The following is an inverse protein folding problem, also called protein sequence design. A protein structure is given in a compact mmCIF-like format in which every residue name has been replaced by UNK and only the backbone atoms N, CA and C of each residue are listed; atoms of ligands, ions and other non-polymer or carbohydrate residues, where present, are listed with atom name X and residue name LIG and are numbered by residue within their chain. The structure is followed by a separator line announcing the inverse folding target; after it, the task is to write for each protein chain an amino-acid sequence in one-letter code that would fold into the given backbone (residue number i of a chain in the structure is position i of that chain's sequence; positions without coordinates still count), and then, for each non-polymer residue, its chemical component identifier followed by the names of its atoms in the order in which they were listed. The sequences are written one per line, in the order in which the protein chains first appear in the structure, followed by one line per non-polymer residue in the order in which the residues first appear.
data_IF_286757313280
#
_entry.id   IF_286757313280
#
_cell.length_a   1.000
_cell.length_b   1.000
_cell.length_c   1.000
_cell.angle_alpha   90.00
_cell.angle_beta   90.00
_cell.angle_gamma   90.00
#
_symmetry.space_group_name_H-M   'P 1'
#
loop_
_entity.id
_entity.type
_entity.pdbx_description
1 polymer ?
#
# COMPACT_ATOMS: atom_id res chain seq x y z
N UNK A 1 -12.97 6.47 -0.52
CA UNK A 1 -13.74 6.36 0.92
C UNK A 1 -14.54 5.61 1.05
N UNK A 2 -14.33 4.68 0.45
CA UNK A 2 -15.57 3.54 0.65
C UNK A 2 -15.39 2.02 0.90
N UNK A 3 -14.43 2.02 1.72
CA UNK A 3 -13.44 0.50 2.06
C UNK A 3 -13.95 -0.55 2.94
N UNK A 4 -15.03 0.84 3.88
CA UNK A 4 -15.30 0.30 5.21
C UNK A 4 -16.59 -0.18 5.43
N UNK A 5 -17.54 0.12 4.53
CA UNK A 5 -19.14 -0.51 4.10
C UNK A 5 -19.31 0.01 2.97
N UNK A 6 -20.38 -0.79 2.34
CA UNK A 6 -20.86 -0.39 0.87
C UNK A 6 -21.65 0.87 1.44
N UNK A 7 -22.01 2.00 0.96
CA UNK A 7 -22.51 3.27 0.61
C UNK A 7 -23.75 3.03 0.79
N UNK A 8 -24.71 1.98 0.14
CA UNK A 8 -25.92 1.65 0.15
C UNK A 8 -25.85 0.00 0.58
N UNK A 9 -26.26 -0.50 2.14
CA UNK A 9 -26.40 -1.57 2.75
C UNK A 9 -27.67 -2.19 1.83
N UNK A 10 -27.88 -3.55 0.99
CA UNK A 10 -28.59 -4.10 0.43
C UNK A 10 -28.22 -5.75 0.48
N UNK A 11 -28.99 -6.40 -0.37
CA UNK A 11 -28.78 -8.18 -0.08
C UNK A 11 -27.70 -7.57 -1.06
N UNK A 12 -27.54 -7.54 -2.42
CA UNK A 12 -26.22 -7.33 -3.47
C UNK A 12 -25.32 -7.31 -2.28
N UNK A 13 -24.56 -5.53 -1.69
CA UNK A 13 -23.76 -5.52 -1.19
C UNK A 13 -23.24 -6.31 -0.11
N UNK A 14 -24.52 -7.40 0.72
CA UNK A 14 -23.80 -7.89 1.53
C UNK A 14 -23.53 -9.34 1.26
N UNK A 15 -23.72 -9.89 -0.01
CA UNK A 15 -22.77 -11.10 -0.56
C UNK A 15 -22.09 -10.75 -1.12
N UNK A 16 -21.80 -9.19 -1.84
CA UNK A 16 -20.76 -8.85 -2.84
C UNK A 16 -19.41 -8.51 -2.22
N UNK A 17 -20.03 -7.89 -0.63
CA UNK A 17 -18.56 -7.15 0.31
C UNK A 17 -17.82 -7.80 0.33
N UNK A 18 -17.69 -9.36 0.71
CA UNK A 18 -16.41 -10.20 1.02
C UNK A 18 -15.67 -10.48 -0.08
N UNK A 19 -16.39 -9.58 -2.01
CA UNK A 19 -14.56 -9.74 -2.87
C UNK A 19 -13.91 -8.43 -2.44
N UNK A 20 -14.68 -7.79 -2.39
CA UNK A 20 -13.81 -5.95 -2.41
C UNK A 20 -13.21 -6.33 -1.53
N UNK A 21 -13.44 -6.73 0.11
CA UNK A 21 -12.81 -6.86 1.35
C UNK A 21 -10.81 -8.06 1.13
N UNK A 22 -10.27 -7.57 1.80
CA UNK A 22 -8.93 -8.41 1.93
C UNK A 22 -8.99 -9.69 2.48
N UNK A 23 -10.07 -10.03 3.24
CA UNK A 23 -10.15 -11.11 4.15
C UNK A 23 -10.42 -12.23 4.18
N UNK A 24 -10.65 -12.55 2.79
CA UNK A 24 -9.77 -14.24 2.09
C UNK A 24 -8.24 -14.21 1.78
N UNK A 25 -7.61 -13.70 1.95
CA UNK A 25 -6.11 -13.70 1.99
C UNK A 25 -5.35 -13.31 0.87
N UNK A 26 -5.86 -11.36 0.97
CA UNK A 26 -5.13 -10.55 -0.02
C UNK A 26 -3.41 -10.22 0.64
N UNK A 27 -3.01 -9.69 -0.52
CA UNK A 27 -1.30 -9.47 0.01
C UNK A 27 -1.46 -8.43 1.23
N UNK A 28 -2.63 -7.51 1.49
CA UNK A 28 -2.87 -6.27 2.04
C UNK A 28 -3.29 -7.07 3.48
N UNK A 29 -4.22 -7.97 3.26
CA UNK A 29 -4.89 -8.62 4.85
C UNK A 29 -4.53 -7.97 6.00
N UNK A 30 -3.07 -8.27 6.18
CA UNK A 30 -2.62 -7.48 7.51
C UNK A 30 -3.12 -5.91 7.73
N UNK A 31 -2.45 -5.45 6.73
CA UNK A 31 -2.99 -3.77 7.26
C UNK A 31 -4.46 -3.51 6.79
N UNK A 32 -5.05 -4.18 6.21
CA UNK A 32 -6.45 -4.05 6.18
C UNK A 32 -7.29 -4.62 7.86
N UNK A 33 -6.93 -5.65 8.23
CA UNK A 33 -7.69 -5.85 9.64
C UNK A 33 -6.67 -4.94 10.65
N UNK A 34 -5.32 -4.65 10.81
CA UNK A 34 -5.10 -3.47 11.45
C UNK A 34 -5.81 -2.27 11.47
N UNK A 35 -6.19 -1.68 10.45
CA UNK A 35 -7.01 -0.73 10.00
C UNK A 35 -8.38 -0.67 10.68
N UNK A 36 -8.55 -1.74 10.50
CA UNK A 36 -10.56 -2.06 10.74
C UNK A 36 -10.35 -2.40 12.20
N UNK A 37 -9.14 -3.05 12.71
CA UNK A 37 -9.59 -2.97 14.39
C UNK A 37 -9.45 -1.54 15.44
N UNK A 38 -8.93 -0.80 14.70
CA UNK A 38 -8.46 0.73 14.71
C UNK A 38 -9.97 1.44 14.64
N UNK A 39 -10.86 1.18 13.43
CA UNK A 39 -11.90 1.86 12.79
C UNK A 39 -12.85 1.69 13.97
N UNK A 40 -12.85 0.00 14.26
CA UNK A 40 -13.78 -0.46 15.30
C UNK A 40 -13.70 0.23 16.64
N UNK A 41 -12.51 -0.24 17.30
CA UNK A 41 -12.47 0.71 18.28
C UNK A 41 -12.89 2.11 18.72
N UNK A 42 -12.81 2.97 17.89
CA UNK A 42 -12.82 4.21 17.84
C UNK A 42 -13.23 5.07 17.40
N UNK A 43 -14.39 3.74 15.98
CA UNK A 43 -15.93 4.50 15.49
C UNK A 43 -15.15 5.32 14.24
N UNK A 44 -16.17 5.80 13.69
CA UNK A 44 -15.82 6.28 12.21
C UNK A 44 -15.54 8.11 12.70
N UNK A 45 -15.80 9.11 13.09
CA UNK A 45 -15.12 10.00 13.18
C UNK A 45 -14.03 10.98 13.72
N UNK A 46 -13.70 9.68 15.10
CA UNK A 46 -12.80 10.18 15.46
C UNK A 46 -11.46 8.69 14.90
N UNK A 47 -12.11 7.58 14.16
CA UNK A 47 -11.11 6.93 13.13
C UNK A 47 -10.07 7.57 12.43
N UNK A 48 -11.18 8.49 11.45
CA UNK A 48 -10.64 8.80 10.74
C UNK A 48 -9.47 9.78 10.92
N UNK A 49 -9.32 10.49 12.19
CA UNK A 49 -7.99 11.52 12.41
C UNK A 49 -7.03 10.32 13.42
N UNK A 50 -7.59 9.09 14.74
CA UNK A 50 -6.59 8.37 15.06
C UNK A 50 -6.20 7.66 14.16
N UNK A 51 -6.89 6.65 13.00
CA UNK A 51 -6.15 5.65 12.65
C UNK A 51 -5.62 5.84 11.04
N UNK A 52 -5.59 7.00 10.84
CA UNK A 52 -5.06 8.00 9.88
C UNK A 52 -4.07 7.28 9.04
N UNK A 53 -2.63 7.19 10.36
CA UNK A 53 -1.56 6.20 9.70
C UNK A 53 -1.68 4.57 9.00
N UNK A 54 -2.56 4.03 9.83
CA UNK A 54 -3.36 2.71 9.14
C UNK A 54 -3.53 2.69 7.20
N UNK A 55 -4.61 3.62 7.95
CA UNK A 55 -5.36 4.50 6.58
C UNK A 55 -4.31 4.23 5.61
N UNK A 56 -3.59 4.90 5.51
CA UNK A 56 -2.47 5.34 4.90
C UNK A 56 -1.03 3.95 4.18
N UNK A 57 -1.08 3.43 5.48
CA UNK A 57 -0.79 2.35 5.39
C UNK A 57 -1.54 1.34 4.38
N UNK A 58 -2.35 1.12 4.45
CA UNK A 58 -3.56 0.47 3.58
C UNK A 58 -3.35 0.78 2.09
N UNK A 59 -3.29 1.98 1.95
CA UNK A 59 -3.48 2.97 0.62
C UNK A 59 -2.19 2.72 0.10
N UNK A 60 -1.09 2.41 0.76
CA UNK A 60 -0.07 2.43 0.45
C UNK A 60 0.06 1.16 -0.43
N UNK A 61 -0.10 0.23 0.55
CA UNK A 61 -0.79 -1.34 0.19
C UNK A 61 -1.32 -1.62 -1.28
N UNK A 62 -2.35 -0.88 -1.47
CA UNK A 62 -3.22 -1.22 -2.41
C UNK A 62 -2.65 -0.54 -3.83
N UNK A 63 -1.84 0.69 -3.64
CA UNK A 63 -1.45 2.02 -4.68
C UNK A 63 0.02 0.86 -4.89
N UNK A 64 0.77 0.65 -4.23
CA UNK A 64 2.02 0.94 -4.45
C UNK A 64 2.68 2.20 -4.58
N UNK A 65 2.14 3.46 -4.30
CA UNK A 65 2.68 4.61 -5.09
C UNK A 65 3.72 5.06 -4.37
N UNK A 66 4.38 5.03 -3.05
CA UNK A 66 5.32 5.31 -2.34
C UNK A 66 6.46 4.58 -2.55
N UNK A 67 6.07 3.04 -2.50
CA UNK A 67 6.97 2.31 -2.86
C UNK A 67 7.65 2.62 -4.83
N UNK A 68 6.98 2.98 -5.44
CA UNK A 68 6.88 3.03 -6.65
C UNK A 68 7.54 4.72 -6.66
N UNK A 69 7.44 5.45 -6.29
CA UNK A 69 8.34 7.12 -6.27
C UNK A 69 9.74 6.97 -5.51
N UNK A 70 9.76 5.79 -4.82
CA UNK A 70 11.05 5.44 -4.18
C UNK A 70 11.79 4.69 -5.24
N UNK A 71 11.78 3.95 -5.96
CA UNK A 71 12.05 3.05 -7.19
C UNK A 71 12.64 4.42 -7.95
N UNK A 72 11.43 5.18 -8.80
CA UNK A 72 11.64 5.84 -9.55
C UNK A 72 12.86 6.94 -9.47
N UNK A 73 13.03 7.74 -8.07
CA UNK A 73 14.06 8.21 -7.13
C UNK A 73 15.45 7.44 -7.46
N UNK A 74 15.68 6.55 -7.20
CA UNK A 74 16.42 5.28 -7.02
C UNK A 74 17.29 5.23 -8.62
N UNK A 75 15.81 5.47 -9.11
CA UNK A 75 16.87 5.31 -10.78
C UNK A 75 17.00 6.40 -11.10
N UNK A 76 16.55 7.59 -11.38
CA UNK A 76 17.14 8.29 -11.80
C UNK A 76 17.91 9.02 -11.02
N UNK A 77 18.90 8.91 -9.73
CA UNK A 77 20.05 9.07 -9.44
C UNK A 77 21.01 8.15 -9.77
N UNK A 78 20.74 7.04 -9.98
CA UNK A 78 21.93 5.99 -10.95
C UNK A 78 22.22 6.32 -12.24
N UNK A 79 21.16 6.72 -12.85
CA UNK A 79 20.47 7.40 -14.54
C UNK A 79 22.00 8.59 -14.32
N UNK A 80 21.76 9.64 -13.10
CA UNK A 80 23.19 11.00 -13.09
C UNK A 80 24.02 10.62 -12.82
N UNK A 81 24.39 8.87 -12.14
CA UNK A 81 25.75 8.86 -11.73
C UNK A 81 26.66 8.14 -12.54
N UNK A 82 25.91 7.28 -13.44
CA UNK A 82 26.14 7.16 -14.68
C UNK A 82 26.50 7.71 -15.99
N UNK A 83 25.70 8.77 -16.49
CA UNK A 83 25.98 10.08 -17.19
C UNK A 83 27.49 10.83 -16.46
N UNK A 84 27.49 11.20 -15.04
CA UNK A 84 28.60 11.87 -14.63
C UNK A 84 29.76 10.71 -14.57
N UNK A 85 29.80 9.61 -15.08
CA UNK A 85 30.82 8.50 -15.30
C UNK A 85 31.16 7.79 -13.46
N UNK A 86 30.89 8.10 -12.43
CA UNK A 86 30.87 7.81 -11.58
C UNK A 86 30.25 6.39 -11.46
N UNK A 87 29.91 5.92 -11.69
CA UNK A 87 28.89 4.31 -12.12
C UNK A 87 29.61 3.75 -13.39
N UNK A 88 30.62 2.99 -13.54
CA UNK A 88 31.09 2.29 -14.54
C UNK A 88 31.05 0.89 -14.53
N UNK A 89 30.73 0.31 -15.63
CA UNK A 89 31.07 -1.07 -16.19
C UNK A 89 30.01 -2.30 -15.32
N UNK A 90 29.97 -3.32 -14.51
CA UNK A 90 29.25 -3.69 -14.09
C UNK A 90 28.71 -3.06 -12.55
N UNK A 91 29.47 -1.73 -12.28
CA UNK A 91 28.26 -1.17 -11.33
C UNK A 91 27.22 -0.38 -11.59
N UNK A 92 27.05 -0.53 -12.80
CA UNK A 92 26.23 0.18 -13.48
C UNK A 92 24.50 -0.50 -12.88
N UNK A 93 24.67 -1.74 -13.02
CA UNK A 93 23.35 -2.51 -12.50
C UNK A 93 23.55 -3.53 -11.49
N UNK A 94 23.25 -3.10 -10.67
CA UNK A 94 22.87 -4.41 -9.66
C UNK A 94 22.29 -5.30 -9.66
N UNK A 95 22.01 -6.39 -9.45
CA UNK A 95 21.33 -7.22 -9.42
C UNK A 95 20.57 -6.76 -8.11
N UNK A 96 19.38 -6.66 -8.23
CA UNK A 96 18.79 -6.54 -6.94
C UNK A 96 18.46 -7.56 -6.17
N UNK A 97 18.91 -7.95 -4.87
CA UNK A 97 18.80 -8.76 -3.64
C UNK A 97 17.51 -9.11 -3.92
N UNK A 98 16.40 -10.08 -4.00
CA UNK A 98 15.09 -10.45 -4.11
C UNK A 98 14.93 -10.60 -2.33
N UNK A 99 14.90 -9.15 -1.55
CA UNK A 99 14.45 -9.09 -0.21
C UNK A 99 13.07 -9.15 0.15
N UNK A 100 12.13 -9.66 -1.06
CA UNK A 100 10.59 -9.52 -1.09
C UNK A 100 10.64 -11.33 -0.44
N UNK A 101 10.75 -11.44 0.83
CA UNK A 101 9.56 -12.74 1.65
C UNK A 101 8.75 -12.22 2.50
#
# INVERSE_FOLDING_TARGET
MGELSPAFRNIFTDITGGIVDHQQLGRCARQELEFRDCMEAYGWDRGLIKCKHLLEEFQECQTNRKQFLRFMAMRRERDRKIACGELTGDKQYVSPRIDSF
#
